data_IF_648484484365
#
_entry.id   IF_648484484365
#
_cell.length_a   1.000
_cell.length_b   1.000
_cell.length_c   1.000
_cell.angle_alpha   90.00
_cell.angle_beta   90.00
_cell.angle_gamma   90.00
#
_symmetry.space_group_name_H-M   'P 1'
#
loop_
_entity.id
_entity.type
_entity.pdbx_description
1 polymer ?
#
# COMPACT_ATOMS: atom_id res chain seq x y z
N UNK A 1 19.09 -89.11 -75.48
CA UNK A 1 18.13 -89.80 -76.79
C UNK A 1 17.87 -88.50 -78.41
N UNK A 2 19.02 -87.43 -78.43
CA UNK A 2 18.73 -86.53 -79.14
C UNK A 2 17.56 -86.82 -80.32
N UNK A 3 16.31 -86.06 -80.57
CA UNK A 3 16.46 -85.82 -81.68
C UNK A 3 16.25 -84.16 -82.33
N UNK A 4 17.40 -84.35 -83.80
CA UNK A 4 17.46 -83.07 -84.19
C UNK A 4 16.40 -82.40 -84.98
N UNK A 5 15.88 -81.51 -84.97
CA UNK A 5 15.11 -81.06 -86.47
C UNK A 5 15.79 -79.25 -86.65
N UNK A 6 16.50 -79.74 -87.52
CA UNK A 6 16.83 -78.17 -88.20
C UNK A 6 16.23 -77.22 -89.12
N UNK A 7 16.51 -75.99 -89.43
CA UNK A 7 16.25 -74.83 -90.32
C UNK A 7 15.26 -73.90 -89.64
N UNK A 8 15.21 -72.45 -89.77
CA UNK A 8 15.96 -71.54 -90.84
C UNK A 8 16.02 -70.49 -89.70
N UNK A 9 17.10 -69.58 -89.87
CA UNK A 9 18.39 -68.54 -89.30
C UNK A 9 17.44 -67.50 -88.03
N UNK A 10 17.52 -67.93 -86.82
CA UNK A 10 17.13 -66.65 -85.93
C UNK A 10 18.27 -66.43 -84.89
N UNK A 11 19.48 -65.85 -84.79
CA UNK A 11 20.00 -65.66 -83.49
C UNK A 11 19.13 -65.58 -82.77
N UNK A 12 19.18 -66.61 -81.59
CA UNK A 12 18.23 -66.66 -80.33
C UNK A 12 19.45 -66.35 -78.87
N UNK A 13 18.95 -64.61 -78.73
CA UNK A 13 19.92 -63.96 -77.88
C UNK A 13 18.95 -64.60 -76.49
N UNK A 14 19.35 -65.56 -75.71
CA UNK A 14 19.47 -65.54 -74.44
C UNK A 14 19.14 -64.25 -73.92
N UNK A 15 18.29 -63.94 -73.64
CA UNK A 15 18.08 -62.68 -72.38
C UNK A 15 17.50 -63.20 -71.27
N UNK A 16 19.02 -63.46 -70.43
CA UNK A 16 18.75 -63.77 -69.39
C UNK A 16 18.26 -62.80 -68.43
N UNK A 17 17.13 -62.20 -69.08
CA UNK A 17 15.98 -61.31 -67.79
C UNK A 17 16.49 -61.20 -66.57
N UNK A 18 17.53 -61.65 -65.67
CA UNK A 18 17.56 -61.20 -64.06
C UNK A 18 16.66 -59.96 -64.08
N UNK A 19 15.73 -60.39 -63.09
CA UNK A 19 14.97 -58.67 -62.78
C UNK A 19 16.19 -57.74 -62.17
N UNK A 20 16.27 -57.06 -62.97
CA UNK A 20 17.09 -55.87 -62.64
C UNK A 20 16.52 -55.36 -61.41
N UNK A 21 16.43 -54.97 -60.24
CA UNK A 21 15.43 -54.39 -59.22
C UNK A 21 15.33 -53.01 -59.70
N UNK A 22 14.41 -52.27 -59.13
CA UNK A 22 14.17 -51.05 -59.66
C UNK A 22 15.53 -50.34 -58.88
N UNK A 23 16.29 -48.90 -59.49
CA UNK A 23 16.73 -48.38 -58.63
C UNK A 23 17.19 -48.04 -57.24
N UNK A 24 17.46 -48.02 -56.52
CA UNK A 24 17.29 -48.35 -55.47
C UNK A 24 17.84 -46.54 -54.96
N UNK A 25 16.34 -45.68 -54.40
CA UNK A 25 16.60 -44.47 -54.05
C UNK A 25 17.49 -44.16 -53.45
N UNK A 26 18.32 -42.92 -52.66
CA UNK A 26 19.08 -42.67 -51.95
C UNK A 26 19.27 -41.29 -52.10
N UNK A 27 18.48 -40.29 -52.47
CA UNK A 27 17.95 -38.84 -52.28
C UNK A 27 17.36 -38.56 -50.85
N UNK A 28 17.69 -37.93 -50.09
CA UNK A 28 16.67 -37.53 -48.39
C UNK A 28 15.41 -36.97 -48.92
N UNK A 29 14.23 -37.10 -48.41
CA UNK A 29 12.92 -36.30 -48.31
C UNK A 29 12.85 -34.86 -48.20
N UNK A 30 12.73 -34.19 -49.18
CA UNK A 30 12.40 -32.56 -48.65
C UNK A 30 11.50 -32.57 -47.95
N UNK A 31 11.91 -32.08 -46.50
CA UNK A 31 10.82 -31.64 -45.04
C UNK A 31 10.46 -29.96 -44.87
N UNK A 32 9.69 -29.40 -44.48
CA UNK A 32 9.60 -28.04 -44.05
C UNK A 32 8.55 -27.94 -42.59
N UNK A 33 9.33 -27.59 -42.07
CA UNK A 33 8.85 -27.18 -40.96
C UNK A 33 7.90 -25.55 -41.13
N UNK A 34 6.85 -26.06 -39.84
CA UNK A 34 6.23 -24.21 -39.34
C UNK A 34 7.56 -23.47 -39.18
N UNK A 35 6.84 -22.27 -39.13
CA UNK A 35 7.29 -21.12 -38.62
C UNK A 35 7.75 -21.06 -37.03
N UNK A 36 8.70 -20.63 -35.97
CA UNK A 36 8.82 -20.21 -35.40
C UNK A 36 7.86 -19.42 -34.32
N UNK A 37 6.97 -19.97 -33.09
CA UNK A 37 5.81 -19.23 -32.75
C UNK A 37 6.05 -18.33 -31.10
N UNK A 38 5.09 -17.53 -31.26
CA UNK A 38 5.37 -17.06 -30.01
C UNK A 38 3.61 -17.39 -28.92
N UNK A 39 3.54 -17.29 -28.07
CA UNK A 39 2.19 -17.53 -27.36
C UNK A 39 2.50 -16.89 -26.11
N UNK A 40 1.24 -15.60 -26.14
CA UNK A 40 1.25 -14.83 -24.94
C UNK A 40 0.40 -15.71 -23.95
N UNK A 41 0.64 -15.84 -22.77
CA UNK A 41 -0.44 -16.59 -22.10
C UNK A 41 -0.42 -15.80 -20.73
N UNK A 42 -1.54 -16.30 -20.12
CA UNK A 42 -2.08 -14.83 -18.02
C UNK A 42 -1.86 -16.76 -17.28
N UNK A 43 -1.70 -18.06 -17.79
CA UNK A 43 -1.91 -18.80 -17.11
C UNK A 43 -0.25 -19.57 -16.66
N UNK A 44 -0.42 -20.08 -15.64
CA UNK A 44 1.31 -21.04 -15.37
C UNK A 44 1.54 -21.94 -16.36
N UNK A 45 0.27 -22.50 -17.52
CA UNK A 45 0.67 -23.11 -18.66
C UNK A 45 0.02 -22.54 -20.08
N UNK A 46 0.23 -22.98 -21.06
CA UNK A 46 -0.78 -22.52 -22.18
C UNK A 46 -0.66 -24.29 -23.23
N UNK A 47 -1.72 -24.32 -23.99
CA UNK A 47 -1.63 -25.30 -24.35
C UNK A 47 -1.05 -25.02 -26.22
N UNK A 48 -0.67 -25.66 -26.74
CA UNK A 48 0.27 -24.94 -28.21
C UNK A 48 -0.25 -25.89 -28.96
N UNK A 49 -0.75 -25.36 -30.43
CA UNK A 49 -0.69 -25.74 -31.43
C UNK A 49 -0.08 -25.49 -32.50
N UNK A 50 0.07 -26.90 -33.44
CA UNK A 50 0.87 -25.93 -34.76
C UNK A 50 0.69 -27.22 -36.05
N UNK A 51 0.95 -26.15 -37.31
CA UNK A 51 0.39 -26.91 -38.19
C UNK A 51 1.81 -28.52 -38.55
N UNK A 52 0.61 -29.92 -38.85
CA UNK A 52 2.32 -30.45 -38.92
C UNK A 52 2.90 -30.40 -40.26
N UNK A 53 4.29 -30.66 -40.09
CA UNK A 53 5.03 -30.74 -41.18
C UNK A 53 4.96 -31.34 -42.51
N UNK A 54 5.21 -30.36 -43.83
CA UNK A 54 4.94 -31.17 -45.04
C UNK A 54 6.18 -31.42 -45.34
N UNK A 55 6.58 -33.15 -45.84
CA UNK A 55 7.37 -33.55 -47.01
C UNK A 55 7.21 -34.20 -48.09
N UNK A 56 7.76 -34.38 -48.98
CA UNK A 56 7.92 -34.89 -50.09
C UNK A 56 8.90 -35.46 -50.81
N UNK A 57 9.31 -36.28 -51.61
CA UNK A 57 10.12 -37.01 -52.06
C UNK A 57 9.50 -37.56 -53.58
N UNK A 58 10.45 -37.72 -54.09
CA UNK A 58 10.29 -38.95 -55.53
C UNK A 58 9.67 -40.34 -55.28
N UNK A 59 10.14 -40.79 -54.70
CA UNK A 59 10.22 -42.13 -54.05
C UNK A 59 8.57 -42.61 -53.40
N UNK A 60 7.88 -41.58 -52.91
CA UNK A 60 6.50 -41.57 -52.39
C UNK A 60 6.21 -40.33 -51.59
N UNK A 61 5.26 -40.95 -50.49
CA UNK A 61 4.95 -40.17 -49.20
C UNK A 61 5.99 -40.48 -48.34
N UNK A 62 6.54 -39.46 -47.63
CA UNK A 62 7.73 -39.57 -46.45
C UNK A 62 7.06 -39.89 -45.41
N UNK A 63 7.47 -40.82 -44.20
CA UNK A 63 6.56 -40.66 -43.03
C UNK A 63 7.33 -39.54 -41.99
N UNK A 64 6.38 -38.74 -41.20
CA UNK A 64 7.17 -37.88 -40.64
C UNK A 64 6.91 -37.86 -39.27
N UNK A 65 8.06 -38.11 -38.26
CA UNK A 65 7.90 -37.69 -36.87
C UNK A 65 8.13 -36.72 -36.50
N UNK A 66 7.79 -36.30 -34.81
CA UNK A 66 8.52 -34.69 -34.21
C UNK A 66 8.89 -35.54 -32.72
N UNK A 67 9.19 -34.64 -32.23
CA UNK A 67 9.66 -34.75 -30.75
C UNK A 67 8.57 -34.61 -29.97
N UNK A 68 7.23 -33.70 -30.18
CA UNK A 68 5.94 -34.03 -29.84
C UNK A 68 5.00 -33.25 -30.76
N UNK A 69 3.44 -33.94 -30.62
CA UNK A 69 2.52 -33.26 -30.90
C UNK A 69 1.97 -31.99 -30.87
N UNK A 70 1.30 -31.59 -31.68
CA UNK A 70 0.51 -30.48 -31.55
C UNK A 70 -0.89 -30.55 -30.22
N UNK A 71 -1.17 -29.73 -29.71
CA UNK A 71 -1.47 -29.98 -28.36
C UNK A 71 -0.96 -30.10 -27.31
N UNK A 72 0.60 -29.57 -27.27
CA UNK A 72 1.40 -29.85 -26.24
C UNK A 72 1.13 -28.47 -24.94
N UNK A 73 1.16 -28.85 -23.95
CA UNK A 73 0.98 -28.08 -22.56
C UNK A 73 2.60 -27.68 -22.30
N UNK A 74 2.85 -26.61 -22.24
CA UNK A 74 4.15 -26.20 -21.89
C UNK A 74 3.74 -25.07 -20.54
N UNK A 75 4.71 -25.09 -19.92
CA UNK A 75 4.94 -24.13 -19.14
C UNK A 75 4.57 -22.68 -19.51
N UNK A 76 4.87 -21.40 -18.74
CA UNK A 76 4.86 -20.21 -18.77
C UNK A 76 5.42 -19.70 -17.96
N UNK A 77 6.52 -18.85 -17.61
CA UNK A 77 7.30 -18.89 -18.98
C UNK A 77 8.03 -19.93 -19.68
N UNK A 78 8.19 -20.42 -20.61
CA UNK A 78 9.33 -21.04 -21.37
C UNK A 78 9.72 -21.51 -23.09
N UNK A 79 10.70 -22.00 -23.02
CA UNK A 79 11.22 -21.70 -24.70
C UNK A 79 11.44 -23.14 -25.05
N UNK A 80 10.58 -24.22 -26.18
CA UNK A 80 10.53 -25.02 -26.49
C UNK A 80 10.85 -25.51 -27.79
N UNK A 81 11.83 -26.65 -28.03
CA UNK A 81 12.41 -26.49 -29.86
C UNK A 81 11.94 -28.17 -30.18
N UNK A 82 10.80 -28.08 -31.18
CA UNK A 82 10.09 -28.90 -31.64
C UNK A 82 11.19 -29.68 -32.84
N UNK A 83 11.76 -30.63 -33.18
CA UNK A 83 12.24 -31.35 -33.75
C UNK A 83 11.81 -32.17 -34.63
N UNK A 84 11.85 -32.78 -35.89
CA UNK A 84 10.79 -32.99 -37.22
C UNK A 84 11.57 -34.02 -37.99
N UNK A 85 12.10 -35.04 -38.08
CA UNK A 85 12.64 -36.18 -38.96
C UNK A 85 11.14 -36.67 -39.73
N UNK A 86 11.53 -36.72 -41.26
CA UNK A 86 10.98 -37.37 -42.39
C UNK A 86 11.82 -38.63 -43.13
N UNK A 87 11.57 -39.45 -43.38
CA UNK A 87 12.17 -41.15 -43.66
C UNK A 87 11.35 -41.00 -44.92
N UNK A 88 12.21 -41.13 -45.75
CA UNK A 88 11.24 -42.31 -47.24
C UNK A 88 11.33 -43.68 -47.14
N UNK A 89 10.97 -44.38 -48.13
CA UNK A 89 10.68 -45.96 -48.10
C UNK A 89 11.56 -46.56 -48.59
N UNK A 90 13.24 -45.45 -48.78
CA UNK A 90 14.61 -46.29 -48.91
C UNK A 90 15.27 -46.48 -47.48
N UNK A 91 15.12 -45.40 -46.92
CA UNK A 91 15.30 -45.30 -45.75
C UNK A 91 16.17 -43.65 -45.10
N UNK A 92 16.31 -43.25 -46.25
CA UNK A 92 16.66 -41.71 -46.08
C UNK A 92 16.02 -40.61 -45.14
N UNK A 93 17.19 -39.67 -45.27
CA UNK A 93 16.44 -39.28 -43.64
C UNK A 93 16.41 -37.37 -43.77
N UNK A 94 15.49 -36.49 -43.37
CA UNK A 94 15.82 -35.51 -43.52
C UNK A 94 15.08 -35.00 -42.07
N UNK A 95 15.53 -33.65 -41.55
CA UNK A 95 15.29 -33.04 -40.22
C UNK A 95 15.30 -31.58 -40.30
N UNK A 96 14.16 -31.27 -40.06
CA UNK A 96 13.82 -29.67 -39.27
C UNK A 96 13.61 -29.26 -38.40
N UNK A 97 13.72 -28.00 -38.18
CA UNK A 97 12.94 -27.45 -36.56
C UNK A 97 12.48 -26.22 -36.41
N UNK A 98 11.62 -26.20 -35.26
CA UNK A 98 10.96 -24.58 -35.12
C UNK A 98 10.83 -24.50 -33.72
N UNK A 99 11.17 -23.24 -33.34
CA UNK A 99 11.08 -23.17 -31.88
C UNK A 99 9.16 -22.43 -31.40
N UNK A 100 8.74 -22.84 -30.21
CA UNK A 100 8.01 -22.07 -29.25
C UNK A 100 8.56 -21.51 -28.35
N UNK A 101 7.97 -20.38 -27.75
CA UNK A 101 8.21 -19.32 -27.15
C UNK A 101 6.50 -18.74 -26.25
N UNK A 102 6.50 -19.37 -25.03
CA UNK A 102 5.41 -19.23 -24.64
C UNK A 102 5.84 -18.06 -23.27
N UNK A 103 5.48 -16.67 -23.85
CA UNK A 103 6.06 -15.65 -22.97
C UNK A 103 5.19 -15.32 -21.92
N UNK A 104 5.08 -14.81 -20.76
CA UNK A 104 4.03 -14.26 -19.36
C UNK A 104 3.74 -13.02 -19.50
N UNK A 105 2.43 -13.07 -20.01
CA UNK A 105 2.04 -11.31 -20.11
C UNK A 105 1.05 -11.15 -18.54
N UNK A 106 1.38 -11.73 -18.07
CA UNK A 106 0.08 -11.90 -16.87
C UNK A 106 0.76 -11.04 -15.59
N UNK A 107 0.72 -9.57 -15.05
CA UNK A 107 1.63 -9.03 -14.12
C UNK A 107 0.83 -9.83 -12.86
N UNK A 108 2.33 -9.79 -11.93
CA UNK A 108 2.24 -10.46 -10.50
C UNK A 108 0.95 -9.89 -9.53
N UNK A 109 0.26 -10.56 -8.74
CA UNK A 109 -0.32 -10.28 -7.89
C UNK A 109 0.10 -10.16 -6.73
N UNK A 110 -0.29 -9.01 -5.93
CA UNK A 110 0.00 -8.30 -4.70
C UNK A 110 -1.09 -8.21 -3.95
N UNK A 111 -0.64 -8.83 -2.97
CA UNK A 111 -1.98 -8.56 -1.10
C UNK A 111 -1.04 -7.71 -0.71
N UNK A 112 -1.51 -6.17 -0.23
CA UNK A 112 -0.99 -4.98 0.03
C UNK A 112 -0.99 -5.56 1.67
N UNK A 113 -0.42 -5.03 2.62
CA UNK A 113 -0.94 -4.31 3.98
C UNK A 113 -2.16 -3.64 4.40
N UNK A 114 -2.68 -3.98 5.18
CA UNK A 114 -4.26 -2.80 5.13
C UNK A 114 -3.73 -1.75 5.57
N UNK A 115 -4.44 -1.06 5.78
CA UNK A 115 -4.44 0.24 6.23
C UNK A 115 -4.63 0.32 7.98
N UNK A 116 -3.96 1.73 8.45
CA UNK A 116 -3.50 1.43 9.86
C UNK A 116 -3.73 2.66 10.44
N UNK A 117 -4.50 3.09 11.03
CA UNK A 117 -4.67 4.15 11.98
C UNK A 117 -4.51 4.03 13.63
N UNK A 118 -3.55 4.97 13.67
CA UNK A 118 -2.39 5.05 15.21
C UNK A 118 -2.80 6.41 15.77
N UNK A 119 -2.44 6.14 17.19
CA UNK A 119 -2.85 7.64 18.15
C UNK A 119 -1.44 7.20 18.88
N UNK A 120 -0.85 8.55 19.25
CA UNK A 120 0.75 9.21 19.77
C UNK A 120 0.27 10.55 19.60
N UNK A 121 1.02 10.68 21.39
CA UNK A 121 1.49 11.99 22.29
C UNK A 121 2.95 12.28 21.44
N UNK A 122 3.65 11.15 20.92
CA UNK A 122 5.24 11.99 20.33
C UNK A 122 4.93 12.86 18.87
N UNK A 123 5.87 13.58 18.55
CA UNK A 123 5.72 14.52 17.70
C UNK A 123 6.37 13.63 16.46
N UNK A 124 6.83 12.76 16.80
CA UNK A 124 7.08 11.67 15.99
C UNK A 124 7.15 10.31 15.82
N UNK A 125 7.03 9.20 15.07
CA UNK A 125 6.93 8.25 15.00
C UNK A 125 7.78 7.51 14.05
N UNK A 126 8.00 6.09 14.59
CA UNK A 126 8.72 4.99 13.70
C UNK A 126 7.25 4.06 13.13
N UNK A 127 7.15 4.10 12.12
CA UNK A 127 6.69 3.62 11.11
C UNK A 127 6.91 2.25 10.74
N UNK A 128 5.92 1.22 11.45
CA UNK A 128 6.52 0.07 10.70
C UNK A 128 5.52 -0.82 9.87
N UNK A 129 5.69 -2.18 9.42
CA UNK A 129 4.28 -2.93 8.72
C UNK A 129 4.62 -4.41 8.05
N UNK A 130 3.95 -5.43 7.95
CA UNK A 130 4.47 -6.47 7.53
C UNK A 130 4.64 -6.74 5.88
N UNK A 131 5.07 -7.00 5.53
CA UNK A 131 5.33 -7.26 4.05
C UNK A 131 4.73 -7.75 3.29
N UNK A 132 4.13 -7.17 2.32
CA UNK A 132 3.32 -7.95 1.16
C UNK A 132 3.58 -9.23 0.98
N UNK A 133 2.19 -10.07 0.52
CA UNK A 133 2.46 -11.20 -0.26
C UNK A 133 1.99 -11.20 -1.52
N UNK A 134 3.56 -11.99 -2.07
CA UNK A 134 3.69 -11.32 -3.89
C UNK A 134 3.56 -13.08 -4.30
N UNK A 135 2.49 -12.65 -5.41
CA UNK A 135 2.74 -14.41 -5.92
C UNK A 135 2.87 -13.75 -7.72
N UNK A 136 3.01 -14.83 -8.65
CA UNK A 136 2.60 -14.72 -9.79
C UNK A 136 2.69 -16.42 -11.01
N UNK A 137 1.98 -16.28 -11.93
CA UNK A 137 1.68 -17.57 -12.85
C UNK A 137 3.10 -17.99 -13.17
N UNK A 138 3.85 -17.62 -13.07
CA UNK A 138 5.44 -18.11 -13.35
C UNK A 138 5.84 -19.16 -12.83
N UNK A 139 5.53 -19.64 -11.73
CA UNK A 139 6.11 -20.32 -11.03
C UNK A 139 7.19 -19.34 -10.61
N UNK A 140 7.62 -18.32 -10.35
CA UNK A 140 9.08 -17.64 -10.22
C UNK A 140 8.22 -16.68 -8.84
N UNK A 141 9.39 -16.24 -8.01
CA UNK A 141 8.36 -15.58 -7.01
C UNK A 141 9.00 -14.37 -7.46
N UNK A 142 7.70 -12.87 -7.74
CA UNK A 142 8.00 -11.82 -8.29
C UNK A 142 9.07 -10.90 -7.25
N UNK A 143 9.71 -10.17 -7.57
CA UNK A 143 10.98 -9.23 -6.89
C UNK A 143 9.59 -7.97 -6.48
N UNK A 144 10.30 -7.28 -5.49
CA UNK A 144 9.17 -6.28 -4.73
C UNK A 144 9.91 -5.07 -4.26
N UNK A 145 9.50 -4.26 -4.46
CA UNK A 145 10.46 -2.66 -3.02
C UNK A 145 9.41 -2.09 -3.06
N UNK A 146 9.30 -1.30 -2.02
CA UNK A 146 8.39 -0.21 -1.34
C UNK A 146 9.05 0.99 -1.40
N UNK A 147 8.44 2.15 -1.96
CA UNK A 147 8.27 3.73 -1.68
C UNK A 147 8.79 4.44 -0.44
N UNK A 148 8.77 3.72 0.88
CA UNK A 148 9.05 4.14 2.22
C UNK A 148 9.58 2.85 3.05
N UNK A 149 10.73 3.21 3.28
CA UNK A 149 11.81 2.14 3.94
C UNK A 149 11.17 1.95 5.54
N UNK A 150 10.70 0.63 5.64
CA UNK A 150 10.06 0.41 7.55
C UNK A 150 11.14 0.92 8.24
N UNK A 151 10.89 1.39 9.35
CA UNK A 151 11.35 1.88 10.46
C UNK A 151 11.91 3.61 10.40
N UNK A 152 11.01 4.10 9.06
CA UNK A 152 11.28 5.60 9.27
C UNK A 152 10.50 6.25 10.11
N UNK A 153 11.60 7.49 10.33
CA UNK A 153 10.76 8.24 10.95
C UNK A 153 9.72 9.25 10.58
N UNK A 154 8.70 9.58 11.21
CA UNK A 154 8.03 10.15 10.53
C UNK A 154 7.08 11.63 11.45
N UNK A 155 6.27 12.60 10.61
CA UNK A 155 6.20 13.61 11.93
C UNK A 155 4.64 13.44 12.30
N UNK A 156 3.97 13.82 13.12
CA UNK A 156 2.73 13.44 13.76
C UNK A 156 2.03 14.97 14.05
N UNK A 157 0.57 15.12 13.58
CA UNK A 157 -0.17 14.30 12.60
C UNK A 157 0.45 14.14 11.13
N UNK A 158 -0.11 13.39 10.76
CA UNK A 158 0.32 12.45 9.24
C UNK A 158 -0.73 11.55 8.28
N UNK A 159 -0.19 11.96 6.88
CA UNK A 159 -1.33 10.57 6.71
C UNK A 159 -0.20 10.04 5.18
N UNK A 160 0.84 8.62 5.63
CA UNK A 160 1.51 8.00 4.89
C UNK A 160 1.05 7.20 4.02
N UNK A 161 1.59 7.63 2.79
CA UNK A 161 1.14 6.45 1.90
C UNK A 161 2.28 5.65 1.33
N UNK A 162 2.26 3.95 1.91
CA UNK A 162 3.15 3.18 1.04
C UNK A 162 2.95 2.48 0.15
N UNK A 163 3.36 2.56 -0.97
CA UNK A 163 3.52 1.87 -2.47
C UNK A 163 4.42 1.12 -2.73
N UNK A 164 3.70 -0.52 -3.39
CA UNK A 164 4.81 -1.70 -3.39
C UNK A 164 4.76 -1.43 -4.82
N UNK A 165 5.92 -2.02 -5.22
CA UNK A 165 6.12 -2.25 -7.06
C UNK A 165 6.62 -3.57 -6.88
N UNK A 166 5.74 -4.53 -7.53
CA UNK A 166 6.67 -5.88 -7.61
C UNK A 166 6.59 -5.94 -9.65
N UNK A 167 7.91 -6.72 -9.50
CA UNK A 167 8.07 -7.42 -11.12
C UNK A 167 8.36 -8.69 -11.34
N UNK A 168 7.97 -9.34 -12.19
CA UNK A 168 8.24 -10.74 -12.38
C UNK A 168 9.20 -10.77 -12.96
N UNK A 169 9.72 -11.88 -13.49
CA UNK A 169 10.62 -12.95 -14.19
C UNK A 169 10.30 -12.33 -16.01
N UNK A 170 9.31 -11.64 -16.42
CA UNK A 170 8.87 -11.52 -17.52
C UNK A 170 9.11 -9.97 -17.68
N UNK A 171 9.24 -9.42 -16.50
CA UNK A 171 9.01 -7.96 -16.39
C UNK A 171 7.69 -7.17 -16.71
N UNK A 172 6.80 -7.81 -16.71
CA UNK A 172 5.72 -7.58 -16.21
C UNK A 172 5.05 -6.83 -14.24
N UNK A 173 4.72 -5.92 -14.34
CA UNK A 173 4.78 -4.91 -13.08
C UNK A 173 3.32 -5.11 -12.47
N UNK A 174 3.45 -4.71 -11.21
CA UNK A 174 2.01 -4.59 -10.31
C UNK A 174 2.00 -3.39 -9.07
N UNK A 175 0.85 -2.40 -9.12
CA UNK A 175 1.52 -1.84 -7.60
C UNK A 175 0.16 -1.75 -6.40
N UNK A 176 0.53 -1.48 -5.53
CA UNK A 176 -0.51 -1.65 -4.60
C UNK A 176 -0.37 -0.63 -3.48
N UNK A 177 -0.83 -0.05 -3.04
CA UNK A 177 -0.75 1.20 -2.31
C UNK A 177 -1.91 0.94 -0.47
N UNK A 178 -0.93 1.48 0.31
CA UNK A 178 -1.81 1.24 1.66
C UNK A 178 -1.37 2.48 2.10
N UNK A 179 -2.28 3.13 3.61
CA UNK A 179 -2.06 4.06 4.34
C UNK A 179 -1.68 4.10 6.01
N UNK A 180 -1.09 4.63 6.18
CA UNK A 180 -0.54 4.63 7.97
C UNK A 180 -0.83 5.76 8.16
N UNK A 181 -1.90 6.03 9.13
CA UNK A 181 -2.45 7.60 9.01
C UNK A 181 -2.43 7.59 11.03
N UNK A 182 -1.56 8.70 10.87
CA UNK A 182 -1.44 8.80 12.58
C UNK A 182 -1.26 9.88 12.70
N UNK A 183 -2.62 9.97 13.90
CA UNK A 183 -2.94 11.09 14.89
C UNK A 183 -2.35 11.58 16.10
N UNK A 184 -2.39 12.99 16.81
CA UNK A 184 -2.21 13.31 17.75
C UNK A 184 -4.06 13.59 18.71
N UNK A 185 -3.75 12.51 20.12
CA UNK A 185 -4.80 12.87 20.65
C UNK A 185 -5.33 14.12 20.94
N UNK A 186 -6.68 14.12 20.68
CA UNK A 186 -7.40 15.92 20.65
C UNK A 186 -6.94 15.86 22.75
N UNK A 187 -7.30 17.29 22.35
CA UNK A 187 -7.35 17.86 23.68
C UNK A 187 -9.09 18.43 24.68
N UNK A 188 -9.53 17.16 24.13
CA UNK A 188 -11.05 17.15 24.64
C UNK A 188 -11.08 17.67 26.55
N UNK A 189 -11.88 18.55 26.55
CA UNK A 189 -12.15 18.38 28.34
C UNK A 189 -12.70 18.09 29.11
N UNK A 190 -11.35 16.56 29.37
CA UNK A 190 -11.70 15.60 30.84
C UNK A 190 -11.71 15.93 31.99
N UNK A 191 -11.20 17.12 32.43
CA UNK A 191 -11.41 17.65 33.69
C UNK A 191 -12.71 18.46 33.46
N UNK A 192 -13.53 18.09 34.28
CA UNK A 192 -14.87 19.18 34.55
C UNK A 192 -14.74 20.43 35.14
N UNK A 193 -15.15 21.69 34.60
CA UNK A 193 -15.03 22.96 35.07
C UNK A 193 -15.19 23.10 36.54
N UNK A 194 -14.55 24.18 36.85
CA UNK A 194 -14.46 24.27 38.66
C UNK A 194 -15.78 24.32 39.02
N UNK A 195 -16.34 23.60 40.39
CA UNK A 195 -17.27 23.84 41.02
C UNK A 195 -17.42 25.74 41.40
N UNK A 196 -18.57 25.84 41.09
CA UNK A 196 -19.15 27.55 41.43
C UNK A 196 -17.88 28.00 40.57
N UNK A 197 -17.19 27.64 39.22
CA UNK A 197 -16.40 28.58 38.42
C UNK A 197 -16.45 28.56 37.10
N UNK A 198 -15.80 28.52 36.78
CA UNK A 198 -15.88 28.55 34.98
C UNK A 198 -14.50 27.96 34.48
N UNK A 199 -14.37 27.42 33.36
CA UNK A 199 -13.33 27.24 32.27
C UNK A 199 -13.45 28.07 30.66
N UNK A 200 -12.52 28.64 30.64
CA UNK A 200 -12.69 29.18 29.40
C UNK A 200 -11.35 29.15 28.27
N UNK A 201 -11.93 28.21 27.18
CA UNK A 201 -10.31 27.64 26.51
C UNK A 201 -10.48 28.37 25.13
N UNK A 202 -9.34 28.65 24.43
CA UNK A 202 -9.26 28.66 23.20
C UNK A 202 -8.63 27.65 22.63
N UNK A 203 -9.67 27.31 21.13
CA UNK A 203 -8.48 26.16 20.78
C UNK A 203 -7.64 26.42 19.60
N UNK A 204 -6.76 25.82 19.53
CA UNK A 204 -5.48 26.18 18.01
C UNK A 204 -5.01 24.97 17.64
N UNK A 205 -5.92 24.22 16.30
CA UNK A 205 -5.42 23.53 15.87
C UNK A 205 -5.56 21.98 16.53
N UNK A 206 -6.20 22.23 17.70
CA UNK A 206 -6.25 20.70 18.27
C UNK A 206 -5.68 20.94 19.52
N UNK A 207 -4.90 21.68 19.72
CA UNK A 207 -4.22 22.39 21.45
C UNK A 207 -4.96 23.57 22.11
N UNK A 208 -5.50 23.19 23.18
CA UNK A 208 -6.35 23.77 24.00
C UNK A 208 -5.14 24.82 24.97
N UNK A 209 -5.77 26.57 25.33
CA UNK A 209 -4.97 26.93 26.08
C UNK A 209 -6.14 27.69 26.88
N UNK A 210 -6.57 27.47 28.06
CA UNK A 210 -7.47 27.80 29.27
C UNK A 210 -6.91 28.17 30.26
N UNK A 211 -7.60 28.99 30.74
CA UNK A 211 -8.16 30.12 31.93
C UNK A 211 -8.94 29.62 33.12
N UNK A 212 -9.00 29.10 34.23
CA UNK A 212 -9.88 29.12 35.08
C UNK A 212 -10.17 30.10 35.91
N UNK A 213 -11.82 30.71 35.78
CA UNK A 213 -12.41 31.61 36.98
C UNK A 213 -13.49 31.18 37.79
N UNK A 214 -13.35 31.95 39.29
CA UNK A 214 -14.54 31.74 40.21
C UNK A 214 -15.52 32.79 40.71
N UNK A 215 -16.88 32.28 40.38
CA UNK A 215 -17.61 33.48 40.89
C UNK A 215 -17.42 34.09 41.92
N UNK A 216 -17.50 35.53 42.02
CA UNK A 216 -16.68 36.28 43.32
C UNK A 216 -17.29 35.82 44.14
N UNK A 217 -18.44 35.08 44.53
CA UNK A 217 -19.00 34.79 45.96
C UNK A 217 -17.73 33.72 46.42
N UNK A 218 -17.46 33.07 45.79
CA UNK A 218 -16.45 31.91 46.34
C UNK A 218 -15.11 32.37 45.61
N UNK A 219 -14.46 31.26 46.43
CA UNK A 219 -12.79 31.51 45.82
C UNK A 219 -11.84 30.18 45.59
N UNK A 220 -11.19 29.93 45.36
CA UNK A 220 -10.30 28.60 44.88
C UNK A 220 -10.11 28.08 46.29
N UNK A 221 -9.64 26.79 45.83
CA UNK A 221 -9.20 25.47 47.00
C UNK A 221 -7.67 26.08 47.52
N UNK A 222 -7.47 26.36 46.52
CA UNK A 222 -5.81 26.51 46.27
C UNK A 222 -5.18 27.60 45.37
N UNK A 223 -4.13 28.05 45.16
CA UNK A 223 -3.87 28.92 44.04
C UNK A 223 -3.35 28.10 42.60
N UNK A 224 -4.57 28.47 41.82
CA UNK A 224 -4.59 27.85 40.38
C UNK A 224 -3.10 28.33 39.72
N UNK A 225 -2.89 27.63 38.38
CA UNK A 225 -1.72 28.30 37.55
C UNK A 225 -2.55 29.38 37.00
N UNK A 226 -1.76 30.33 35.45
CA UNK A 226 -2.32 31.17 35.12
C UNK A 226 -2.80 30.68 33.95
N UNK A 227 -2.38 29.76 33.48
CA UNK A 227 -2.81 29.25 31.77
C UNK A 227 -2.55 27.62 32.19
N UNK A 228 -3.75 27.28 31.76
CA UNK A 228 -3.61 25.48 31.58
C UNK A 228 -3.74 24.88 30.05
N UNK A 229 -2.41 24.41 29.38
CA UNK A 229 -2.40 23.88 28.07
C UNK A 229 -2.36 23.15 28.10
N UNK A 230 -3.35 22.28 26.92
CA UNK A 230 -3.44 20.71 26.38
C UNK A 230 -2.50 20.99 25.07
N UNK A 231 -1.25 20.27 25.16
CA UNK A 231 -0.67 19.64 24.13
C UNK A 231 -1.10 18.22 23.46
N UNK A 232 -1.62 17.57 22.04
CA UNK A 232 -1.12 16.33 22.26
C UNK A 232 -2.01 15.29 22.88
N UNK A 233 -2.90 16.12 23.58
CA UNK A 233 -3.99 15.38 24.98
C UNK A 233 -3.12 15.65 26.08
N UNK A 234 -1.92 15.53 26.40
CA UNK A 234 -1.05 16.15 27.75
C UNK A 234 -1.65 18.08 28.01
N UNK A 235 -1.81 17.41 29.21
CA UNK A 235 -2.10 18.66 30.12
C UNK A 235 -1.28 19.40 31.24
N UNK A 236 -0.57 20.48 30.92
CA UNK A 236 0.44 20.99 31.70
C UNK A 236 0.26 22.50 31.79
N UNK A 237 0.80 23.26 32.73
CA UNK A 237 0.33 24.32 33.19
C UNK A 237 1.41 25.44 32.62
N UNK A 238 1.16 26.95 33.07
CA UNK A 238 2.42 28.10 32.92
C UNK A 238 1.93 29.46 34.11
N UNK A 239 2.50 29.71 34.50
CA UNK A 239 2.28 30.61 35.46
C UNK A 239 3.47 31.38 36.11
N UNK A 240 3.04 32.78 35.44
CA UNK A 240 3.83 34.29 35.97
C UNK A 240 3.64 34.43 37.64
N UNK A 241 2.33 34.20 37.83
CA UNK A 241 2.23 34.93 39.35
C UNK A 241 1.93 33.64 40.54
N UNK A 242 3.30 32.91 40.09
CA UNK A 242 2.88 31.55 41.19
C UNK A 242 1.25 30.03 40.90
N UNK A 243 1.69 29.76 41.85
CA UNK A 243 0.55 28.82 42.04
C UNK A 243 0.82 27.37 41.87
N UNK A 244 -0.33 26.63 41.70
CA UNK A 244 0.14 24.84 41.38
C UNK A 244 0.56 24.12 40.50
N UNK A 245 1.96 24.13 40.31
CA UNK A 245 2.35 22.95 38.87
C UNK A 245 1.04 21.65 38.50
N UNK A 246 0.04 21.58 39.21
CA UNK A 246 -0.99 20.41 38.93
C UNK A 246 -1.43 20.81 37.38
N UNK A 247 -1.80 20.02 36.39
CA UNK A 247 -2.16 20.07 35.21
C UNK A 247 -4.24 20.10 35.75
N UNK A 248 -4.82 19.83 37.07
CA UNK A 248 -5.67 19.73 37.20
C UNK A 248 -6.11 20.78 38.29
N UNK A 249 -6.72 21.87 37.44
CA UNK A 249 -7.81 22.86 38.21
C UNK A 249 -8.18 22.97 39.44
N UNK A 250 -8.13 23.67 40.43
CA UNK A 250 -8.96 23.61 41.67
C UNK A 250 -10.28 24.36 41.68
N UNK A 251 -10.70 23.37 42.47
CA UNK A 251 -12.54 23.95 42.12
C UNK A 251 -12.48 25.46 43.25
N UNK A 252 -13.94 25.84 42.86
CA UNK A 252 -13.72 27.01 43.71
C UNK A 252 -14.78 26.91 45.01
N UNK A 253 -14.38 26.41 46.16
CA UNK A 253 -14.75 25.70 47.01
C UNK A 253 -14.60 26.53 48.71
N UNK A 254 -14.47 27.66 48.25
CA UNK A 254 -13.82 28.36 49.36
C UNK A 254 -14.64 29.59 49.46
N UNK A 255 -15.65 29.63 50.79
CA UNK A 255 -16.46 31.33 50.55
C UNK A 255 -15.66 32.20 50.94
N UNK A 256 -15.66 33.59 49.63
CA UNK A 256 -14.86 34.77 49.75
C UNK A 256 -14.80 35.52 51.22
N UNK A 257 -13.99 35.33 51.46
CA UNK A 257 -13.24 36.35 52.54
C UNK A 257 -12.93 37.53 52.48
N UNK A 258 -13.02 38.12 51.83
CA UNK A 258 -12.63 39.54 51.11
C UNK A 258 -11.03 39.34 50.79
N UNK A 259 -9.82 38.60 51.52
CA UNK A 259 -9.01 38.23 50.52
C UNK A 259 -8.84 37.13 49.76
N UNK A 260 -8.81 37.56 48.53
CA UNK A 260 -8.79 36.46 47.47
C UNK A 260 -7.61 35.71 47.31
N UNK A 261 -7.79 34.35 46.91
CA UNK A 261 -6.21 33.59 46.34
C UNK A 261 -5.49 33.68 45.69
N UNK A 262 -6.26 34.41 44.66
CA UNK A 262 -5.47 34.80 43.02
C UNK A 262 -5.63 36.78 42.97
N UNK A 263 -4.52 37.56 43.22
CA UNK A 263 -4.48 39.11 43.33
C UNK A 263 -5.52 39.55 42.14
N UNK A 264 -5.69 38.98 40.72
CA UNK A 264 -5.94 39.53 39.58
C UNK A 264 -7.35 39.38 39.52
N UNK A 265 -8.44 40.33 39.15
CA UNK A 265 -9.93 40.34 39.49
C UNK A 265 -10.31 39.41 38.05
N UNK A 266 -9.54 39.67 37.18
CA UNK A 266 -9.60 38.64 35.70
C UNK A 266 -9.62 36.79 36.19
N UNK A 267 -9.43 36.35 37.76
CA UNK A 267 -9.61 35.05 37.67
C UNK A 267 -11.16 35.41 38.59
N UNK A 268 -11.82 36.48 38.27
CA UNK A 268 -12.95 35.71 39.14
C UNK A 268 -14.32 36.76 38.35
N UNK A 269 -15.52 36.72 38.50
CA UNK A 269 -16.49 37.05 37.50
C UNK A 269 -18.11 36.83 38.66
N UNK A 270 -18.68 37.80 38.40
CA UNK A 270 -20.08 38.01 39.07
C UNK A 270 -20.90 37.96 38.12
N UNK A 271 -22.55 37.63 38.82
CA UNK A 271 -23.51 37.05 38.27
C UNK A 271 -23.80 36.02 37.78
N UNK A 272 -24.92 35.44 36.80
CA UNK A 272 -24.95 34.23 36.62
C UNK A 272 -24.78 33.64 35.63
N UNK A 273 -24.22 32.35 35.38
CA UNK A 273 -23.60 32.37 33.65
C UNK A 273 -24.93 31.80 32.93
N UNK A 274 -25.88 31.95 33.18
CA UNK A 274 -26.85 31.70 32.04
C UNK A 274 -26.85 33.27 31.03
N UNK A 275 -26.19 34.17 31.93
CA UNK A 275 -26.46 35.66 31.20
C UNK A 275 -25.38 36.07 29.95
N UNK A 276 -25.36 36.03 29.23
CA UNK A 276 -24.51 36.42 28.03
C UNK A 276 -23.25 37.34 28.18
N UNK A 277 -23.70 38.46 29.07
CA UNK A 277 -23.09 39.76 29.36
C UNK A 277 -21.82 38.81 30.59
N UNK A 278 -22.25 38.36 31.19
CA UNK A 278 -21.63 37.25 32.04
C UNK A 278 -20.60 36.41 30.93
N UNK A 279 -21.31 35.53 30.53
CA UNK A 279 -20.41 34.46 29.49
C UNK A 279 -18.78 35.67 28.54
N UNK A 280 -19.72 37.12 27.93
CA UNK A 280 -18.49 37.74 27.13
C UNK A 280 -17.42 38.35 27.93
N UNK A 281 -18.29 38.38 29.60
CA UNK A 281 -16.77 38.76 30.66
C UNK A 281 -16.04 37.97 30.65
N UNK A 282 -16.56 37.09 31.25
CA UNK A 282 -15.25 35.38 31.37
C UNK A 282 -14.19 35.45 30.16
N UNK A 283 -14.97 35.82 28.70
CA UNK A 283 -14.40 35.63 27.47
C UNK A 283 -13.14 36.65 27.05
N UNK A 284 -13.14 37.86 27.69
CA UNK A 284 -12.77 38.91 27.97
C UNK A 284 -11.67 38.88 29.05
N UNK A 285 -12.29 38.53 30.28
CA UNK A 285 -10.64 38.02 31.73
C UNK A 285 -10.02 37.47 30.86
N UNK A 286 -10.66 36.22 30.10
CA UNK A 286 -9.59 34.92 29.47
C UNK A 286 -8.48 35.36 28.85
N UNK A 287 -9.13 36.63 27.74
CA UNK A 287 -8.03 36.66 26.70
C UNK A 287 -7.09 37.58 27.29
N UNK A 288 -7.45 38.23 28.23
CA UNK A 288 -6.52 39.46 29.54
C UNK A 288 -5.93 38.75 29.81
N UNK A 289 -5.75 37.65 30.99
CA UNK A 289 -4.94 36.34 31.31
C UNK A 289 -4.16 35.96 30.32
N UNK A 290 -4.57 35.56 29.33
CA UNK A 290 -3.87 35.06 27.72
C UNK A 290 -2.93 35.70 27.18
N UNK A 291 -2.80 37.35 27.20
CA UNK A 291 -1.96 37.85 26.84
C UNK A 291 -0.89 38.14 28.11
N UNK A 292 0.79 39.84 27.64
CA UNK A 292 1.25 40.38 28.58
C UNK A 292 0.14 41.04 29.21
N UNK A 293 0.66 41.65 30.53
CA UNK A 293 2.18 41.16 31.33
C UNK A 293 2.20 39.87 31.97
N UNK A 294 0.44 39.19 31.57
CA UNK A 294 0.09 38.15 32.73
C UNK A 294 0.94 36.28 31.86
N UNK A 295 1.01 36.23 30.67
CA UNK A 295 1.19 35.47 29.86
C UNK A 295 1.60 36.13 28.66
N UNK A 296 3.18 34.85 27.81
CA UNK A 296 3.47 35.33 26.59
C UNK A 296 3.04 36.07 25.48
N UNK A 297 3.56 36.68 24.63
CA UNK A 297 2.52 37.26 23.58
C UNK A 297 2.42 35.94 22.46
N UNK A 298 3.02 35.10 22.31
CA UNK A 298 2.79 33.47 21.61
C UNK A 298 1.37 33.23 22.42
N UNK A 299 0.91 33.31 22.75
CA UNK A 299 -0.32 32.78 23.60
C UNK A 299 -1.88 33.41 22.84
N UNK A 300 -1.80 34.72 23.04
CA UNK A 300 -3.09 35.66 22.12
C UNK A 300 -2.50 36.29 21.38
N UNK A 301 -1.92 37.36 21.66
CA UNK A 301 -1.33 38.75 20.83
C UNK A 301 -0.84 38.08 19.20
N UNK A 302 -0.11 37.29 19.66
CA UNK A 302 0.16 36.79 18.32
C UNK A 302 -0.04 35.65 17.39
N UNK A 303 -1.40 35.33 17.94
CA UNK A 303 -2.36 34.75 17.29
C UNK A 303 -3.74 35.49 17.00
N UNK A 304 -4.25 35.48 15.65
CA UNK A 304 -5.36 36.65 15.53
C UNK A 304 -6.58 35.57 15.85
N UNK A 305 -6.62 34.75 16.19
CA UNK A 305 -7.61 33.47 16.21
C UNK A 305 -8.25 33.87 17.70
N UNK A 306 -7.27 34.06 18.30
CA UNK A 306 -7.23 34.28 19.92
C UNK A 306 -8.17 35.75 20.24
N UNK A 307 -9.59 35.61 20.43
CA UNK A 307 -10.01 36.26 20.55
C UNK A 307 -11.73 35.71 20.98
N UNK A 308 -12.50 36.83 21.47
CA UNK A 308 -14.00 36.92 22.53
C UNK A 308 -14.68 35.35 21.81
N UNK A 309 -14.37 35.99 20.32
CA UNK A 309 -15.35 34.50 19.17
C UNK A 309 -14.87 33.18 19.45
N UNK A 310 -13.66 33.19 19.57
CA UNK A 310 -13.02 31.69 19.49
C UNK A 310 -12.72 31.23 21.08
N UNK A 311 -12.90 32.25 22.39
CA UNK A 311 -13.46 31.22 23.64
C UNK A 311 -14.26 30.49 23.54
N UNK A 312 -14.17 29.21 23.82
CA UNK A 312 -15.64 28.53 24.86
C UNK A 312 -15.22 28.43 25.96
N UNK A 313 -16.22 28.94 26.80
CA UNK A 313 -16.82 28.88 27.81
C UNK A 313 -17.31 27.45 28.22
N UNK A 314 -16.79 27.18 29.51
CA UNK A 314 -17.50 25.93 30.42
C UNK A 314 -18.14 25.89 31.77
N UNK A 315 -19.09 26.42 32.27
CA UNK A 315 -19.37 26.45 33.81
C UNK A 315 -19.35 25.26 34.39
N UNK A 316 -18.84 25.27 35.80
CA UNK A 316 -18.54 23.96 36.51
C UNK A 316 -20.70 23.68 37.43
N UNK A 317 -20.51 22.89 38.11
CA UNK A 317 -21.73 22.64 38.99
C UNK A 317 -21.69 24.04 40.01
N UNK A 318 -22.90 24.28 40.17
CA UNK A 318 -23.02 25.02 41.40
C UNK A 318 -23.56 24.24 42.93
N UNK A 319 -22.63 24.70 43.69
CA UNK A 319 -22.63 23.97 44.86
C UNK A 319 -22.75 25.45 46.29
N UNK A 320 -23.71 24.92 47.04
CA UNK A 320 -23.68 26.00 48.37
C UNK A 320 -23.19 25.50 49.58
N UNK A 321 -22.48 24.52 49.69
CA UNK A 321 -21.68 24.13 50.06
C UNK A 321 -20.60 24.68 50.45
#
# INVERSE_FOLDING_TARGET
MKLVFFTALGLVFLFNGGIQGLPRDNLPPAIRCPDDMVVNSRQSSAIVCWPFPKATDESGKPSVTCSHKAGLQLQTPSTTIIKCEAKDAAGNKASCSFKIDVKDVAPPKIICPADQEISTDSRTFRINWNNPKVSDNSNMLPSFQSSLRRGSLVHVPGVYTISYRAIDASANQAICDFHIKITAPDCKLKIPPPVNGAVACWNNQGNNVCTVSCNSNFDFAFRPATVYLCTRGKWSTFSTLGGSNSAKWPDCSVKSSGIKKMPLPQFYYTGDFKDPNVIAKIKQNSIALLGPPYSPPFFCIMNPNCNVQHIQVHAGKKSTT
#
